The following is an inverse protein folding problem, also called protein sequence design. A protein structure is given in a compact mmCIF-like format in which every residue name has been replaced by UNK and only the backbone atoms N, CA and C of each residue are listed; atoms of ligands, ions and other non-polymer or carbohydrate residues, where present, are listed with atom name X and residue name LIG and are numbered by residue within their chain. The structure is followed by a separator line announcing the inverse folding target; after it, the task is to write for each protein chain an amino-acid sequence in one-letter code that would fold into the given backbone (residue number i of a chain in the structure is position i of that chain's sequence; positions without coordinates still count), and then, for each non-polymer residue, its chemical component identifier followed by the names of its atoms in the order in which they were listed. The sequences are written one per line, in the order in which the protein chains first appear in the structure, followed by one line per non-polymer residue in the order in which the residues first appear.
data_IF_537712682001
#
_entry.id   IF_537712682001
#
_cell.length_a   1.000
_cell.length_b   1.000
_cell.length_c   1.000
_cell.angle_alpha   90.00
_cell.angle_beta   90.00
_cell.angle_gamma   90.00
#
_symmetry.space_group_name_H-M   'P 1'
#
loop_
_entity.id
_entity.type
_entity.pdbx_description
1 polymer ?
#
# COMPACT_ATOMS: atom_id res chain seq x y z
N UNK A 1 -4.58 -52.41 -48.92
CA UNK A 1 -4.14 -51.66 -47.97
C UNK A 1 -4.83 -50.04 -47.63
N UNK A 2 -5.66 -50.04 -46.48
CA UNK A 2 -6.08 -49.05 -45.88
C UNK A 2 -5.55 -48.99 -44.52
N UNK A 3 -4.84 -48.31 -44.12
CA UNK A 3 -4.46 -47.67 -42.57
C UNK A 3 -5.70 -46.38 -42.03
N UNK A 4 -6.02 -46.75 -41.36
CA UNK A 4 -6.80 -45.63 -40.37
C UNK A 4 -6.47 -45.73 -39.83
N UNK A 5 -5.96 -43.91 -39.37
CA UNK A 5 -5.53 -44.16 -37.62
C UNK A 5 -7.10 -42.96 -37.39
N UNK A 6 -7.04 -43.47 -36.26
CA UNK A 6 -8.17 -42.66 -34.88
C UNK A 6 -7.56 -41.37 -34.84
N UNK A 7 -8.33 -40.02 -34.45
CA UNK A 7 -8.20 -38.78 -33.98
C UNK A 7 -8.97 -38.86 -32.83
N UNK A 8 -7.68 -38.80 -31.72
CA UNK A 8 -8.45 -38.48 -30.56
C UNK A 8 -8.65 -37.04 -30.21
N UNK A 9 -9.54 -36.26 -29.72
CA UNK A 9 -9.82 -35.16 -29.71
C UNK A 9 -9.82 -35.04 -28.22
N UNK A 10 -8.66 -34.74 -27.29
CA UNK A 10 -9.09 -34.61 -25.71
C UNK A 10 -9.06 -32.91 -25.57
N UNK A 11 -10.45 -32.64 -25.12
CA UNK A 11 -10.56 -30.86 -24.79
C UNK A 11 -10.15 -30.60 -23.60
N UNK A 12 -9.35 -29.99 -22.99
CA UNK A 12 -9.10 -29.37 -22.01
C UNK A 12 -9.53 -28.56 -21.66
N UNK A 13 -10.59 -28.69 -20.54
CA UNK A 13 -11.16 -27.63 -19.57
C UNK A 13 -10.53 -27.54 -18.49
N UNK A 14 -9.96 -26.25 -18.54
CA UNK A 14 -9.36 -25.82 -16.96
C UNK A 14 -10.45 -24.81 -16.77
N UNK A 15 -10.98 -25.01 -15.75
CA UNK A 15 -11.94 -24.12 -14.39
C UNK A 15 -10.66 -23.48 -13.53
N UNK A 16 -10.92 -22.32 -13.49
CA UNK A 16 -10.08 -21.59 -12.19
C UNK A 16 -10.57 -21.54 -10.71
N UNK A 17 -10.40 -22.76 -9.80
CA UNK A 17 -10.93 -22.45 -8.27
C UNK A 17 -10.49 -21.11 -7.69
N UNK A 18 -11.42 -20.23 -7.27
CA UNK A 18 -11.32 -18.97 -6.37
C UNK A 18 -13.03 -19.26 -5.85
N UNK A 19 -12.44 -18.48 -4.18
CA UNK A 19 -13.07 -18.63 -3.16
C UNK A 19 -13.45 -19.92 -2.32
N UNK A 20 -12.53 -20.09 -1.24
CA UNK A 20 -12.56 -21.08 -0.58
C UNK A 20 -11.88 -20.28 1.36
N UNK A 21 -12.08 -18.72 1.95
CA UNK A 21 -11.89 -18.14 2.79
C UNK A 21 -13.14 -17.55 3.17
N UNK A 22 -14.36 -18.25 3.38
CA UNK A 22 -15.74 -16.93 3.81
C UNK A 22 -16.15 -18.21 4.50
N UNK A 23 -15.60 -18.05 5.90
CA UNK A 23 -16.87 -18.80 6.95
C UNK A 23 -15.71 -19.18 7.96
N UNK A 24 -15.41 -18.19 9.38
CA UNK A 24 -15.62 -18.82 10.82
C UNK A 24 -15.48 -17.21 11.62
N UNK A 25 -16.36 -16.41 11.35
CA UNK A 25 -15.93 -15.54 12.28
C UNK A 25 -17.40 -15.84 13.70
N UNK A 26 -16.65 -16.54 14.33
CA UNK A 26 -17.82 -17.37 16.00
C UNK A 26 -17.50 -17.21 16.49
N UNK A 27 -18.02 -15.67 16.76
CA UNK A 27 -18.96 -15.66 18.36
C UNK A 27 -18.21 -15.78 19.38
N UNK A 28 -17.56 -14.45 20.56
CA UNK A 28 -17.41 -14.81 21.93
C UNK A 28 -17.59 -13.05 22.42
N UNK A 29 -18.98 -12.67 23.06
CA UNK A 29 -19.51 -12.17 24.18
C UNK A 29 -19.42 -12.45 25.41
N UNK A 30 -18.29 -11.98 26.74
CA UNK A 30 -18.23 -11.22 27.73
C UNK A 30 -17.99 -10.10 28.37
N UNK A 31 -18.65 -9.77 29.00
CA UNK A 31 -18.78 -8.88 30.04
C UNK A 31 -17.98 -7.62 30.65
N UNK A 32 -18.23 -6.91 30.72
CA UNK A 32 -17.53 -5.39 30.86
C UNK A 32 -17.51 -5.39 32.65
N UNK A 33 -16.27 -5.29 32.61
CA UNK A 33 -16.01 -4.58 34.25
C UNK A 33 -15.54 -3.43 34.56
N UNK A 34 -16.08 -2.85 35.15
CA UNK A 34 -15.75 -1.16 34.89
C UNK A 34 -14.11 -0.99 35.92
N UNK A 35 -13.34 -0.34 35.54
CA UNK A 35 -12.23 0.45 36.54
C UNK A 35 -11.40 1.51 35.68
N UNK A 36 -10.64 2.65 36.26
CA UNK A 36 -11.12 4.42 35.95
C UNK A 36 -10.32 4.47 35.26
N UNK A 37 -10.30 5.47 33.92
CA UNK A 37 -9.57 6.20 33.47
C UNK A 37 -8.47 6.61 33.83
N UNK A 38 -7.10 6.27 33.03
CA UNK A 38 -6.18 6.94 33.02
C UNK A 38 -4.93 6.08 31.58
N UNK A 39 -5.79 6.31 30.75
CA UNK A 39 -4.36 5.53 29.72
C UNK A 39 -4.12 6.64 28.80
N UNK A 40 -2.92 6.71 28.19
CA UNK A 40 -2.46 7.60 26.93
C UNK A 40 -2.45 6.27 25.76
N UNK A 41 -3.14 6.58 24.52
CA UNK A 41 -3.59 6.43 23.77
C UNK A 41 -3.54 4.56 22.95
N UNK A 42 -4.19 4.27 23.39
CA UNK A 42 -4.16 2.38 23.47
C UNK A 42 -3.54 1.84 21.66
N UNK A 43 -2.76 1.23 21.75
CA UNK A 43 -2.24 0.74 21.15
C UNK A 43 -2.83 0.15 20.04
N UNK A 44 -3.69 -1.01 20.62
CA UNK A 44 -4.46 -1.57 20.18
C UNK A 44 -5.57 -0.91 18.90
N UNK A 45 -6.09 0.09 19.17
CA UNK A 45 -7.13 1.00 18.59
C UNK A 45 -6.52 1.41 17.33
N UNK A 46 -4.88 1.87 17.04
CA UNK A 46 -4.77 2.02 16.18
C UNK A 46 -3.95 0.81 15.03
N UNK A 47 -3.70 0.02 15.37
CA UNK A 47 -3.39 -1.72 14.83
C UNK A 47 -5.08 -1.76 14.25
N UNK A 48 -6.33 -1.49 14.93
CA UNK A 48 -7.48 -1.79 13.86
C UNK A 48 -7.74 -1.02 12.93
N UNK A 49 -7.36 0.38 13.46
CA UNK A 49 -7.51 1.23 12.12
C UNK A 49 -6.51 0.98 10.54
N UNK A 50 -5.43 0.46 11.11
CA UNK A 50 -4.25 0.33 10.41
C UNK A 50 -5.32 -1.28 8.84
N UNK A 51 -5.71 -1.83 9.73
CA UNK A 51 -6.23 -3.27 9.00
C UNK A 51 -7.52 -2.49 7.77
N UNK A 52 -8.02 -1.81 8.83
CA UNK A 52 -9.08 -1.38 8.17
C UNK A 52 -9.04 -0.07 6.72
N UNK A 53 -7.57 0.09 7.13
CA UNK A 53 -7.34 1.02 5.76
C UNK A 53 -6.83 -0.10 4.78
N UNK A 54 -5.90 -1.31 5.00
CA UNK A 54 -5.78 -2.25 3.77
C UNK A 54 -7.01 -2.42 3.24
N UNK A 55 -8.16 -2.73 3.83
CA UNK A 55 -9.41 -3.57 3.27
C UNK A 55 -10.10 -2.44 2.56
N UNK A 56 -10.46 -1.13 3.05
CA UNK A 56 -10.65 -0.17 2.10
C UNK A 56 -9.86 0.06 1.04
N UNK A 57 -8.36 -0.25 0.90
CA UNK A 57 -7.40 -0.22 -0.43
C UNK A 57 -7.91 -1.59 -1.52
N UNK A 58 -7.82 -2.69 -0.57
CA UNK A 58 -8.22 -3.73 -1.59
C UNK A 58 -9.69 -3.65 -2.55
N UNK A 59 -10.50 -2.86 -1.75
CA UNK A 59 -11.71 -2.77 -2.77
C UNK A 59 -11.68 -1.64 -3.70
N UNK A 60 -10.94 -0.61 -2.93
CA UNK A 60 -10.37 0.41 -4.10
C UNK A 60 -9.82 0.01 -5.28
N UNK A 61 -9.22 -0.92 -5.07
CA UNK A 61 -7.79 -1.18 -6.24
C UNK A 61 -8.66 -2.02 -7.35
N UNK A 62 -9.87 -3.03 -6.52
CA UNK A 62 -10.77 -4.11 -7.21
C UNK A 62 -11.62 -3.24 -8.03
N UNK A 63 -12.19 -2.10 -7.41
CA UNK A 63 -13.04 -0.83 -8.65
C UNK A 63 -12.16 -0.12 -9.81
N UNK A 64 -10.79 -0.14 -8.98
CA UNK A 64 -10.13 0.12 -10.18
C UNK A 64 -9.62 -0.40 -11.19
N UNK A 65 -9.53 -1.90 -11.08
CA UNK A 65 -9.77 -2.74 -12.15
C UNK A 65 -10.35 -2.82 -13.02
N UNK A 66 -12.32 -2.97 -12.87
CA UNK A 66 -12.87 -2.59 -13.64
C UNK A 66 -13.13 -1.23 -14.44
N UNK A 67 -12.74 -0.06 -14.23
CA UNK A 67 -12.97 1.05 -14.64
C UNK A 67 -11.43 1.29 -15.45
N UNK A 68 -11.31 1.39 -16.95
CA UNK A 68 -10.58 2.01 -17.52
C UNK A 68 -9.51 2.91 -17.32
N UNK A 69 -10.42 4.13 -16.74
CA UNK A 69 -10.40 5.37 -16.37
C UNK A 69 -8.97 5.37 -15.10
N UNK A 70 -8.72 4.31 -14.52
CA UNK A 70 -7.65 3.84 -13.42
C UNK A 70 -6.56 3.14 -13.84
N UNK A 71 -6.54 3.08 -15.55
CA UNK A 71 -5.80 1.91 -15.29
C UNK A 71 -4.47 2.76 -16.61
N UNK A 72 -3.33 1.92 -16.28
CA UNK A 72 -1.94 2.27 -16.62
C UNK A 72 -1.88 2.49 -18.04
N UNK A 73 -1.51 3.49 -18.55
CA UNK A 73 -1.33 3.89 -19.77
C UNK A 73 0.34 4.36 -20.16
N UNK A 74 1.24 3.84 -21.11
CA UNK A 74 2.68 3.96 -21.73
C UNK A 74 2.44 5.11 -21.57
N UNK A 75 3.93 5.37 -21.54
CA UNK A 75 4.53 6.92 -20.96
C UNK A 75 5.97 6.51 -21.60
N UNK A 76 6.75 7.80 -21.92
CA UNK A 76 8.25 7.53 -22.53
C UNK A 76 9.14 6.73 -21.91
N UNK A 77 9.29 6.79 -20.51
CA UNK A 77 9.79 6.17 -19.41
C UNK A 77 9.82 5.46 -18.91
N UNK A 78 7.83 4.69 -19.01
CA UNK A 78 7.34 3.80 -18.17
C UNK A 78 5.55 4.11 -18.16
N UNK A 79 5.11 4.79 -17.28
CA UNK A 79 3.54 4.37 -17.07
C UNK A 79 2.86 6.00 -16.70
N UNK A 80 1.84 5.98 -17.13
CA UNK A 80 0.62 6.81 -16.57
C UNK A 80 -0.19 6.81 -16.20
N UNK A 81 -0.63 7.14 -15.05
CA UNK A 81 -1.85 6.83 -14.60
C UNK A 81 -2.90 8.24 -14.13
N UNK A 82 -4.15 8.42 -14.57
CA UNK A 82 -5.17 9.53 -14.04
C UNK A 82 -6.03 8.95 -12.77
N UNK A 83 -6.14 10.06 -11.97
CA UNK A 83 -6.83 9.86 -11.07
C UNK A 83 -8.29 11.18 -11.08
N UNK A 84 -9.01 10.64 -11.68
CA UNK A 84 -10.29 11.79 -11.63
C UNK A 84 -10.84 12.61 -10.43
N UNK A 85 -11.18 10.49 -9.31
CA UNK A 85 -12.04 11.02 -8.38
C UNK A 85 -10.64 11.72 -7.09
N UNK A 86 -9.74 12.06 -7.54
CA UNK A 86 -8.49 12.71 -6.73
C UNK A 86 -7.76 13.62 -7.35
N UNK A 87 -8.65 14.35 -8.66
CA UNK A 87 -7.80 15.47 -9.18
C UNK A 87 -6.62 15.83 -9.66
N UNK A 88 -5.74 14.73 -9.57
CA UNK A 88 -4.20 14.32 -10.13
C UNK A 88 -4.26 12.87 -10.87
N UNK A 89 -3.15 13.37 -11.88
CA UNK A 89 -2.02 12.11 -12.44
C UNK A 89 -0.59 11.96 -12.32
N UNK A 90 -0.78 10.58 -12.54
CA UNK A 90 0.99 9.98 -11.56
C UNK A 90 1.76 9.54 -13.00
N UNK A 91 3.18 9.96 -13.11
CA UNK A 91 4.11 8.66 -13.70
C UNK A 91 4.76 7.88 -12.79
N UNK A 92 5.28 6.85 -13.43
CA UNK A 92 5.79 5.79 -12.55
C UNK A 92 6.71 5.48 -13.81
N UNK A 93 8.48 5.43 -13.36
CA UNK A 93 9.45 4.54 -13.92
C UNK A 93 9.89 3.50 -12.91
N UNK A 94 11.24 2.96 -13.62
CA UNK A 94 12.21 1.84 -12.96
C UNK A 94 12.38 2.52 -11.76
N UNK A 95 12.69 4.26 -11.24
CA UNK A 95 13.11 4.62 -9.75
C UNK A 95 12.22 4.87 -8.99
N UNK A 96 10.61 4.88 -9.51
CA UNK A 96 9.71 5.63 -8.18
C UNK A 96 8.79 6.10 -8.87
N UNK A 97 7.86 6.95 -8.55
CA UNK A 97 6.76 8.06 -9.28
C UNK A 97 6.47 9.40 -8.96
N UNK A 98 5.79 9.79 -9.79
CA UNK A 98 5.68 11.34 -9.56
C UNK A 98 4.20 11.13 -9.51
N UNK A 99 3.80 12.01 -8.94
CA UNK A 99 2.25 12.78 -8.59
C UNK A 99 1.96 14.07 -8.93
N UNK A 100 0.89 14.64 -10.05
CA UNK A 100 0.92 16.05 -10.10
C UNK A 100 -0.71 16.41 -9.61
N UNK A 101 -1.05 17.48 -8.99
CA UNK A 101 -1.84 17.95 -8.69
C UNK A 101 -2.38 19.49 -8.41
N UNK A 102 -3.08 19.85 -9.21
CA UNK A 102 -2.73 21.37 -9.37
C UNK A 102 -1.34 21.77 -9.85
N UNK A 103 -0.86 23.25 -9.05
CA UNK A 103 0.43 23.12 -9.18
C UNK A 103 1.40 22.34 -7.86
N UNK A 104 1.03 21.47 -7.06
CA UNK A 104 1.73 20.50 -6.91
C UNK A 104 2.35 19.20 -7.31
N UNK A 105 3.54 19.24 -7.54
CA UNK A 105 3.96 17.98 -7.69
C UNK A 105 5.18 17.05 -6.75
N UNK A 106 4.95 15.75 -6.38
CA UNK A 106 5.81 15.73 -5.51
C UNK A 106 5.97 13.84 -5.57
N UNK A 107 6.59 13.60 -5.20
CA UNK A 107 7.03 11.73 -5.50
C UNK A 107 7.83 11.23 -4.87
N UNK A 108 8.48 9.82 -4.75
CA UNK A 108 9.60 9.23 -4.08
C UNK A 108 10.42 8.47 -5.33
N UNK A 109 11.26 8.60 -5.02
CA UNK A 109 12.26 7.31 -5.62
C UNK A 109 13.12 6.08 -4.96
N UNK A 110 12.93 5.44 -4.45
CA UNK A 110 14.25 3.94 -3.51
C UNK A 110 15.16 4.13 -4.19
N UNK A 111 16.50 4.70 -3.30
CA UNK A 111 17.64 4.46 -3.79
C UNK A 111 18.29 3.24 -2.83
N UNK A 112 17.69 2.91 -1.54
CA UNK A 112 18.39 2.01 -0.91
C UNK A 112 17.37 1.45 -0.10
N UNK A 113 17.73 0.09 0.34
CA UNK A 113 17.33 -0.70 0.97
C UNK A 113 18.37 -1.86 2.41
N UNK A 114 17.83 -1.69 3.61
CA UNK A 114 18.91 -2.62 4.35
C UNK A 114 18.22 -2.44 5.86
N UNK A 115 19.11 -2.68 6.61
CA UNK A 115 18.27 -2.88 8.46
C UNK A 115 19.13 -1.50 9.38
N UNK A 116 18.77 -0.45 9.96
CA UNK A 116 18.91 0.74 10.44
C UNK A 116 20.15 1.59 9.43
N UNK A 117 21.20 1.58 9.76
CA UNK A 117 21.99 2.97 8.72
C UNK A 117 23.02 1.31 7.88
N UNK A 118 22.79 0.03 7.91
CA UNK A 118 23.52 -0.65 6.92
C UNK A 118 22.21 -0.68 5.70
N UNK A 119 22.73 0.13 4.58
CA UNK A 119 21.62 0.02 3.25
C UNK A 119 22.74 -0.36 2.32
N UNK A 120 22.21 -0.87 1.78
CA UNK A 120 22.45 -1.15 -0.10
C UNK A 120 21.88 -0.52 -1.32
N UNK A 121 22.11 -0.07 -2.19
CA UNK A 121 21.68 0.51 -3.03
C UNK A 121 20.54 -0.40 -3.48
N UNK A 122 19.30 -0.47 -4.08
CA UNK A 122 18.10 -0.33 -4.88
C UNK A 122 18.18 -1.80 -5.75
N UNK A 123 19.69 -1.23 -6.53
CA UNK A 123 19.72 -1.71 -7.56
C UNK A 123 19.15 -2.22 -9.10
N UNK A 124 19.61 -2.90 -10.05
CA UNK A 124 18.53 -2.37 -11.15
C UNK A 124 16.95 -3.14 -11.44
N UNK A 125 16.09 -2.52 -12.27
CA UNK A 125 14.95 -3.22 -11.92
C UNK A 125 14.01 -3.20 -13.44
N UNK A 126 12.83 -4.03 -13.12
CA UNK A 126 11.92 -4.37 -14.27
C UNK A 126 10.60 -3.84 -13.89
N UNK A 127 9.97 -3.25 -15.24
CA UNK A 127 8.71 -2.37 -14.66
C UNK A 127 7.84 -2.99 -15.36
N UNK A 128 6.64 -3.65 -15.28
CA UNK A 128 5.74 -3.99 -15.26
C UNK A 128 4.33 -3.71 -15.24
N UNK A 129 3.31 -3.40 -16.25
CA UNK A 129 1.88 -3.33 -15.96
C UNK A 129 0.64 -3.96 -15.98
N UNK A 130 -0.15 -4.14 -15.37
CA UNK A 130 -1.12 -4.98 -16.05
C UNK A 130 -2.51 -4.21 -15.18
N UNK A 131 -3.62 -3.64 -16.12
CA UNK A 131 -4.95 -2.95 -15.56
C UNK A 131 -4.31 -1.75 -14.87
N UNK A 132 -5.12 -1.42 -13.75
CA UNK A 132 -4.54 -0.48 -12.81
C UNK A 132 -3.21 -0.53 -11.48
N UNK A 133 -2.43 -1.83 -11.97
CA UNK A 133 -1.38 -2.43 -11.49
C UNK A 133 0.07 -2.05 -12.21
N UNK A 134 0.82 -1.09 -11.64
CA UNK A 134 2.03 -1.08 -11.71
C UNK A 134 3.15 -1.91 -10.75
N UNK A 135 4.17 -2.42 -11.48
CA UNK A 135 5.26 -3.36 -10.76
C UNK A 135 6.46 -2.79 -11.12
N UNK A 136 7.21 -2.75 -10.27
CA UNK A 136 8.92 -1.99 -10.35
C UNK A 136 9.44 -3.35 -9.53
N UNK A 137 9.75 -4.45 -10.04
CA UNK A 137 10.79 -5.82 -9.47
C UNK A 137 12.12 -6.05 -9.53
N UNK A 138 12.57 -5.88 -8.08
CA UNK A 138 14.10 -5.83 -7.69
C UNK A 138 14.78 -6.55 -6.67
N UNK A 139 15.38 -7.46 -7.59
CA UNK A 139 15.90 -8.73 -6.15
C UNK A 139 14.82 -9.35 -5.39
N UNK A 140 14.75 -9.48 -4.63
CA UNK A 140 13.50 -9.72 -3.17
C UNK A 140 12.58 -8.58 -3.52
N UNK A 141 12.50 -7.70 -3.49
CA UNK A 141 11.62 -6.83 -3.00
C UNK A 141 10.80 -6.60 -4.35
N UNK A 142 9.57 -6.19 -4.24
CA UNK A 142 8.15 -5.52 -5.58
C UNK A 142 8.07 -4.53 -5.25
N UNK A 143 8.18 -3.32 -5.61
CA UNK A 143 7.39 -1.89 -5.30
C UNK A 143 6.28 -1.86 -6.69
N UNK A 144 4.93 -2.01 -5.93
CA UNK A 144 3.81 -1.98 -6.99
C UNK A 144 3.03 -0.43 -6.66
N UNK A 145 1.92 -0.19 -7.19
CA UNK A 145 1.46 1.13 -7.66
C UNK A 145 0.46 0.79 -7.85
N UNK A 146 -1.38 0.59 -7.08
CA UNK A 146 -2.80 0.38 -7.70
C UNK A 146 -3.73 1.80 -7.87
N UNK A 147 -4.09 2.12 -8.89
CA UNK A 147 -4.88 3.13 -9.02
C UNK A 147 -6.51 2.76 -9.07
N UNK A 148 -7.09 3.54 -7.69
CA UNK A 148 -8.60 3.72 -7.64
C UNK A 148 -8.94 4.48 -7.07
N UNK A 149 -10.42 4.79 -7.16
CA UNK A 149 -11.25 5.73 -6.41
C UNK A 149 -10.82 6.36 -5.00
N UNK A 150 -9.97 5.65 -4.19
CA UNK A 150 -9.22 6.04 -2.78
C UNK A 150 -8.15 6.74 -3.08
N UNK A 151 -7.24 6.87 -4.19
CA UNK A 151 -6.01 7.27 -4.15
C UNK A 151 -5.24 6.27 -5.41
N UNK A 152 -3.73 6.00 -5.37
CA UNK A 152 -2.78 5.80 -5.74
C UNK A 152 -2.58 5.05 -4.48
N UNK A 153 -2.44 3.39 -4.32
CA UNK A 153 -1.61 2.99 -3.31
C UNK A 153 -0.20 2.81 -3.89
N UNK A 154 0.30 2.58 -2.44
CA UNK A 154 2.27 2.45 -3.15
C UNK A 154 2.35 1.79 -2.17
N UNK A 155 2.94 0.20 -2.44
CA UNK A 155 3.55 -0.80 -1.24
C UNK A 155 4.60 -1.40 -2.33
N UNK A 156 5.29 -1.68 -1.09
CA UNK A 156 6.30 -2.46 -1.37
C UNK A 156 6.09 -4.48 -0.35
N UNK A 157 6.80 -5.25 -1.46
CA UNK A 157 6.59 -6.65 -1.18
C UNK A 157 7.74 -6.75 -0.84
N UNK A 158 8.25 -7.57 0.43
CA UNK A 158 9.72 -7.94 0.31
C UNK A 158 9.68 -9.46 0.81
N UNK A 159 10.46 -10.07 0.19
CA UNK A 159 10.23 -11.43 -0.21
C UNK A 159 11.10 -12.24 0.85
N UNK A 160 11.87 -11.63 0.90
CA UNK A 160 13.04 -12.15 2.10
C UNK A 160 13.53 -11.06 2.69
N UNK A 161 14.53 -11.20 3.95
CA UNK A 161 15.21 -10.55 4.96
C UNK A 161 15.93 -9.57 4.03
N UNK A 162 16.41 -8.13 3.74
CA UNK A 162 17.81 -7.66 3.33
C UNK A 162 18.99 -7.96 3.96
N UNK A 163 19.85 -8.43 2.77
CA UNK A 163 21.23 -8.71 2.95
C UNK A 163 21.83 -7.68 4.04
N UNK A 164 21.70 -7.73 5.27
CA UNK A 164 22.80 -6.77 6.24
C UNK A 164 23.56 -7.90 7.37
N UNK A 165 24.45 -6.45 7.69
CA UNK A 165 25.26 -7.05 8.97
C UNK A 165 25.11 -6.53 10.34
N UNK A 166 23.65 -6.04 10.43
CA UNK A 166 23.00 -5.12 11.44
C UNK A 166 22.27 -6.17 11.72
N UNK A 167 22.26 -7.07 13.02
CA UNK A 167 21.14 -7.68 13.35
C UNK A 167 20.93 -7.15 14.98
N UNK A 168 19.17 -7.05 14.65
CA UNK A 168 18.25 -6.64 15.79
C UNK A 168 17.68 -5.26 15.23
N UNK A 169 18.51 -4.68 14.20
CA UNK A 169 18.26 -3.57 13.56
C UNK A 169 16.50 -3.36 12.55
N UNK A 170 15.48 -2.42 12.47
CA UNK A 170 14.48 -2.79 11.46
C UNK A 170 14.88 -2.43 10.01
N UNK A 171 13.89 -3.33 9.42
CA UNK A 171 13.95 -2.88 8.12
C UNK A 171 14.16 -1.76 7.72
N UNK A 172 14.71 -0.99 6.48
CA UNK A 172 14.50 0.33 6.17
C UNK A 172 14.47 0.20 4.52
N UNK A 173 13.76 0.98 4.30
CA UNK A 173 13.46 1.49 2.89
C UNK A 173 13.92 3.15 2.55
N UNK A 174 15.13 3.12 2.46
CA UNK A 174 15.26 5.02 1.74
C UNK A 174 14.75 5.01 0.65
N UNK A 175 14.33 6.32 0.88
CA UNK A 175 13.51 6.98 -0.65
C UNK A 175 14.18 8.53 -0.68
N UNK A 176 14.14 8.97 -1.55
CA UNK A 176 14.34 10.82 -2.19
C UNK A 176 13.27 10.89 -2.71
N UNK A 177 12.90 12.05 -2.35
CA UNK A 177 11.69 13.14 -3.04
C UNK A 177 12.36 13.74 -3.71
N UNK A 178 11.15 13.73 -4.56
CA UNK A 178 11.32 14.19 -6.37
C UNK A 178 10.00 15.15 -6.29
N UNK A 179 10.33 16.08 -7.67
CA UNK A 179 9.15 17.46 -7.42
C UNK A 179 9.57 18.47 -6.87
N UNK A 180 8.64 19.03 -5.55
CA UNK A 180 8.66 20.29 -5.29
C UNK A 180 9.20 19.59 -3.33
N UNK A 181 10.37 19.07 -2.91
CA UNK A 181 10.12 18.01 -1.66
C UNK A 181 10.09 19.22 -0.49
N UNK A 182 8.87 18.84 -0.15
CA UNK A 182 8.11 19.88 1.12
C UNK A 182 7.28 18.34 1.91
N UNK A 183 7.85 17.24 2.05
CA UNK A 183 7.33 16.57 3.05
C UNK A 183 7.49 16.48 4.50
N UNK A 184 6.43 16.85 5.62
CA UNK A 184 6.42 16.70 6.86
C UNK A 184 5.91 15.40 7.08
N UNK A 185 6.65 14.70 8.29
CA UNK A 185 6.07 13.55 8.93
C UNK A 185 5.00 14.27 9.98
N UNK A 186 3.61 13.24 9.75
CA UNK A 186 2.48 13.91 10.65
C UNK A 186 2.36 12.23 11.02
N UNK A 187 0.64 12.16 12.27
CA UNK A 187 0.44 10.81 12.41
C UNK A 187 1.45 10.30 13.52
N UNK A 188 2.64 10.75 14.43
CA UNK A 188 3.30 9.95 14.99
C UNK A 188 3.89 9.08 14.37
N UNK A 189 4.30 9.54 12.62
CA UNK A 189 5.39 8.49 11.92
C UNK A 189 4.54 7.93 11.02
N UNK A 190 3.14 8.12 11.04
CA UNK A 190 2.52 6.70 9.80
C UNK A 190 1.79 7.58 8.65
N UNK A 191 2.12 8.88 8.86
CA UNK A 191 2.01 9.76 7.45
C UNK A 191 3.03 10.68 6.92
N UNK A 192 2.64 11.53 5.60
CA UNK A 192 3.31 12.47 5.30
C UNK A 192 2.02 13.44 5.08
N UNK A 193 2.52 14.92 5.11
CA UNK A 193 1.90 15.35 4.74
C UNK A 193 2.22 16.49 3.69
N UNK A 194 2.03 16.90 2.62
CA UNK A 194 2.93 17.64 1.71
C UNK A 194 2.34 18.67 1.22
N UNK A 195 2.63 19.96 0.98
CA UNK A 195 1.89 21.52 0.82
C UNK A 195 3.00 22.94 0.61
N UNK A 196 3.70 22.49 -0.71
CA UNK A 196 4.51 23.28 -0.99
C UNK A 196 3.74 24.75 -1.08
N UNK A 197 3.83 25.62 -1.15
CA UNK A 197 3.39 27.15 -0.80
C UNK A 197 2.54 27.43 -2.41
N UNK A 198 1.15 27.78 -2.23
CA UNK A 198 0.60 27.66 -2.97
C UNK A 198 0.05 26.96 -4.18
N UNK A 199 0.48 25.59 -3.78
CA UNK A 199 -0.08 24.57 -4.77
C UNK A 199 -1.25 23.36 -3.53
N UNK A 200 -1.75 22.73 -3.92
CA UNK A 200 -2.28 21.43 -3.67
C UNK A 200 -2.05 20.79 -2.77
N UNK A 201 -2.53 20.30 -1.81
CA UNK A 201 -2.43 19.05 -0.83
C UNK A 201 -1.96 17.50 -0.69
N UNK A 202 -1.00 16.96 -0.74
CA UNK A 202 -0.71 15.59 -1.04
C UNK A 202 -0.55 14.99 0.68
N UNK A 203 -1.31 14.08 0.91
CA UNK A 203 -1.13 13.18 1.60
C UNK A 203 -0.79 11.84 1.15
N UNK A 204 -0.16 11.54 2.08
CA UNK A 204 1.01 10.05 2.05
C UNK A 204 1.01 9.43 3.37
N UNK A 205 0.04 8.37 3.42
CA UNK A 205 -0.78 8.13 4.60
C UNK A 205 -1.08 6.74 4.86
N UNK A 206 -1.36 6.29 5.77
CA UNK A 206 -2.10 5.49 6.37
C UNK A 206 -0.94 4.23 6.02
N UNK A 207 -0.12 4.05 6.11
CA UNK A 207 1.34 3.32 6.26
C UNK A 207 0.92 2.05 7.48
N UNK A 208 0.83 1.03 6.85
CA UNK A 208 0.38 -0.26 7.84
C UNK A 208 1.99 -1.42 7.33
N UNK A 209 2.53 -2.18 8.22
CA UNK A 209 3.50 -3.50 7.50
C UNK A 209 3.02 -4.46 8.10
N UNK A 210 2.67 -5.70 7.12
CA UNK A 210 2.29 -7.03 7.77
C UNK A 210 3.43 -8.10 7.67
N UNK A 211 3.11 -9.08 8.28
CA UNK A 211 3.80 -10.79 7.37
C UNK A 211 2.86 -11.31 6.57
N UNK A 212 3.16 -12.58 6.25
CA UNK A 212 3.06 -13.45 5.60
C UNK A 212 1.62 -14.01 6.20
N UNK A 213 1.63 -13.84 7.77
CA UNK A 213 0.59 -14.50 8.52
C UNK A 213 -0.63 -13.52 8.42
N UNK A 214 -0.47 -12.03 8.19
CA UNK A 214 -1.15 -11.19 8.33
C UNK A 214 -0.94 -10.40 9.73
N UNK A 215 0.14 -10.86 10.74
CA UNK A 215 0.15 -9.94 11.95
C UNK A 215 0.81 -8.35 11.20
N UNK A 216 0.37 -7.47 11.96
CA UNK A 216 0.38 -6.10 11.73
C UNK A 216 1.94 -6.05 12.24
N UNK A 217 3.05 -5.45 12.02
CA UNK A 217 4.42 -4.96 12.57
C UNK A 217 4.55 -3.47 12.64
N UNK A 218 5.06 -3.10 13.69
CA UNK A 218 5.17 -1.61 14.23
C UNK A 218 6.29 -1.19 12.59
N UNK A 219 5.41 -0.12 12.40
CA UNK A 219 6.35 0.88 11.09
C UNK A 219 6.27 2.01 11.14
N UNK A 220 6.85 2.97 10.95
CA UNK A 220 6.85 4.57 10.53
C UNK A 220 7.99 5.10 9.57
N UNK A 221 7.51 6.32 9.38
CA UNK A 221 8.14 7.10 8.38
C UNK A 221 9.01 8.40 9.23
N UNK A 222 9.82 8.77 8.66
CA UNK A 222 10.69 9.88 8.73
C UNK A 222 11.57 10.53 7.82
N UNK A 223 11.66 11.67 7.74
CA UNK A 223 12.12 12.66 6.63
C UNK A 223 13.18 13.46 7.33
N UNK A 224 14.20 13.29 6.68
CA UNK A 224 16.03 13.66 6.89
C UNK A 224 16.04 15.48 6.52
N UNK A 225 17.42 15.78 6.79
CA UNK A 225 17.46 17.62 6.55
C UNK A 225 17.96 17.14 4.71
N UNK A 226 18.16 16.45 4.32
CA UNK A 226 18.59 15.90 3.07
C UNK A 226 17.34 15.37 2.02
N UNK A 227 16.19 15.42 2.84
CA UNK A 227 14.68 15.23 2.27
C UNK A 227 14.64 13.62 1.80
N UNK A 228 15.65 13.30 3.09
CA UNK A 228 15.22 11.36 2.21
C UNK A 228 14.25 10.87 3.58
N UNK A 229 13.27 10.38 2.67
CA UNK A 229 12.40 9.41 3.43
C UNK A 229 12.64 7.91 4.04
N UNK A 230 12.25 7.39 5.24
CA UNK A 230 12.73 6.62 5.38
C UNK A 230 11.68 5.86 6.02
N UNK A 231 11.41 4.54 5.47
CA UNK A 231 9.88 3.66 6.04
C UNK A 231 11.04 2.60 6.77
N UNK A 232 10.66 2.50 8.18
CA UNK A 232 11.13 1.37 9.24
C UNK A 232 10.17 0.54 9.61
N UNK A 233 10.21 -0.60 9.27
CA UNK A 233 9.69 -1.77 9.79
C UNK A 233 10.47 -2.85 11.09
N UNK A 234 9.72 -3.12 12.03
CA UNK A 234 10.12 -3.92 12.99
C UNK A 234 10.03 -5.21 13.11
N UNK A 235 10.63 -5.86 12.07
CA UNK A 235 10.18 -7.38 11.51
C UNK A 235 10.50 -8.20 12.42
N UNK A 236 11.04 -8.09 13.64
CA UNK A 236 11.52 -9.12 14.66
C UNK A 236 10.56 -10.59 14.82
N UNK A 237 11.00 -11.48 14.39
CA UNK A 237 9.70 -12.43 14.57
C UNK A 237 8.71 -12.70 13.43
N UNK A 238 8.88 -11.62 12.42
CA UNK A 238 8.20 -11.94 11.77
C UNK A 238 8.30 -13.15 10.12
N UNK A 239 7.27 -13.21 9.64
CA UNK A 239 7.30 -14.51 8.58
C UNK A 239 7.38 -13.78 7.03
N UNK A 240 8.38 -13.81 6.25
CA UNK A 240 8.25 -13.42 5.01
C UNK A 240 7.40 -14.24 3.95
N UNK A 241 6.68 -13.34 2.69
CA UNK A 241 6.95 -12.35 2.41
C UNK A 241 6.44 -11.05 3.86
N UNK A 242 7.12 -9.90 3.98
CA UNK A 242 6.15 -8.58 4.03
C UNK A 242 5.70 -7.46 3.58
N UNK A 243 4.49 -7.11 3.58
CA UNK A 243 3.99 -6.31 3.02
C UNK A 243 4.05 -4.84 3.74
N UNK A 244 4.44 -3.81 2.64
CA UNK A 244 4.18 -2.43 3.37
C UNK A 244 3.44 -1.21 2.28
N UNK A 245 2.41 -1.26 2.73
CA UNK A 245 1.73 -0.29 2.63
C UNK A 245 0.99 0.92 2.66
N UNK A 246 1.68 1.93 2.19
CA UNK A 246 0.89 3.69 2.43
C UNK A 246 0.12 3.72 1.13
N UNK A 247 -0.82 4.88 1.08
CA UNK A 247 -1.73 5.05 0.42
C UNK A 247 -1.63 6.89 0.00
N UNK A 248 -1.36 7.13 -1.29
CA UNK A 248 -1.71 9.07 -1.80
C UNK A 248 -3.09 8.84 -1.74
N UNK A 249 -3.05 10.32 -1.69
CA UNK A 249 -4.48 10.97 -1.58
C UNK A 249 -4.07 12.47 -1.61
N UNK A 250 -5.03 12.91 -2.40
CA UNK A 250 -5.07 14.42 -2.42
C UNK A 250 -6.24 14.98 -1.98
N UNK A 251 -7.54 14.59 -2.27
CA UNK A 251 -8.61 14.30 -1.50
C UNK A 251 -9.02 13.49 -0.46
N UNK A 252 -9.33 13.87 1.12
CA UNK A 252 -9.37 13.04 2.07
C UNK A 252 -10.85 12.31 1.75
N UNK A 253 -10.85 11.58 1.13
CA UNK A 253 -12.29 10.71 1.00
C UNK A 253 -12.49 9.97 2.52
N UNK A 254 -12.71 10.31 3.53
CA UNK A 254 -13.34 9.55 4.60
C UNK A 254 -13.88 8.50 4.26
N UNK A 255 -13.62 7.26 4.52
CA UNK A 255 -14.66 5.91 4.95
C UNK A 255 -16.17 6.64 5.60
N UNK A 256 -17.70 6.35 4.92
CA UNK A 256 -18.88 6.74 5.42
C UNK A 256 -18.77 5.90 6.82
N UNK A 257 -18.86 6.86 7.55
CA UNK A 257 -19.33 6.46 8.88
C UNK A 257 -20.45 5.66 9.45
N UNK A 258 -19.64 4.63 9.92
CA UNK A 258 -20.71 3.64 10.27
C UNK A 258 -22.25 4.52 10.81
N UNK A 259 -23.32 4.71 9.90
CA UNK A 259 -24.75 5.24 9.70
C UNK A 259 -24.87 4.61 11.22
N UNK A 260 -25.67 5.63 12.75
CA UNK A 260 -25.96 5.69 13.69
C UNK A 260 -27.16 4.78 13.23
N UNK A 261 -27.48 3.55 13.78
CA UNK A 261 -28.70 3.07 13.76
C UNK A 261 -29.80 3.87 14.68
N UNK A 262 -30.35 4.85 13.54
CA UNK A 262 -31.73 5.27 14.53
C UNK A 262 -32.98 4.50 14.59
N UNK A 263 -32.86 3.66 15.33
CA UNK A 263 -33.87 2.58 15.71
C UNK A 263 -35.28 3.34 15.87
N UNK A 264 -35.92 3.04 14.62
CA UNK A 264 -37.31 3.04 14.59
C UNK A 264 -37.99 2.54 15.49
N UNK A 265 -38.03 3.15 16.39
CA UNK A 265 -39.07 2.40 17.71
C UNK A 265 -40.68 3.00 17.20
N UNK A 266 -40.78 1.40 16.97
CA UNK A 266 -42.55 1.33 16.90
C UNK A 266 -43.17 0.80 18.43
N UNK A 267 -44.13 1.75 18.82
CA UNK A 267 -44.96 1.01 19.85
C UNK A 267 -44.63 1.72 21.22
N UNK A 268 -45.67 2.36 21.71
CA UNK A 268 -47.50 2.37 21.81
C UNK A 268 -48.34 3.14 21.44
#
# INVERSE_FOLDING_TARGET
MSAFPCRNLIRFRVVPVVLAVFMLLGLWAAVAAHAPDDTPGEPGRALRSGMANVAAGAVSAAVGVANPGFHATRAADGYAVANQAQEFAATLDQNGFLVSAGATSWGLRLTAIGRGNDLAAAGAATLHAAGNRVEVRRNALTEWYVNGPLGLEHGFTLAMPPTSVATGEPVVLALRQQGAPSASVTDGGRSLRIAPAGGSVLHYAGLVAYDARGVELPASMSVDAAGTVRIEVDDGGAHYPLTIDPLIQHTKLTAPSPVADDFMGVGR
#
